data_IF_606423764723
#
_entry.id   IF_606423764723
#
_cell.length_a   1.000
_cell.length_b   1.000
_cell.length_c   1.000
_cell.angle_alpha   90.00
_cell.angle_beta   90.00
_cell.angle_gamma   90.00
#
_symmetry.space_group_name_H-M   'P 1'
#
loop_
_entity.id
_entity.type
_entity.pdbx_description
1 polymer ?
#
# COMPACT_ATOMS: atom_id res chain seq x y z
N UNK A 1 -10.84 -15.72 -4.21
CA UNK A 1 -9.62 -16.25 -4.16
C UNK A 1 -9.69 -17.54 -5.64
N UNK A 2 -9.43 -17.25 -6.75
CA UNK A 2 -9.47 -17.21 -7.91
C UNK A 2 -8.08 -18.11 -7.84
N UNK A 3 -8.21 -19.51 -9.04
CA UNK A 3 -6.60 -19.66 -9.57
C UNK A 3 -5.76 -18.64 -10.38
N UNK A 4 -4.68 -18.36 -9.89
CA UNK A 4 -4.26 -17.32 -10.58
C UNK A 4 -3.92 -16.25 -9.76
N UNK A 5 -4.83 -16.02 -9.12
CA UNK A 5 -4.54 -14.84 -7.78
C UNK A 5 -3.29 -14.53 -7.24
N UNK A 6 -2.85 -13.53 -6.92
CA UNK A 6 -1.77 -13.15 -6.14
C UNK A 6 -2.04 -13.32 -4.60
N UNK A 7 -3.32 -13.56 -4.40
CA UNK A 7 -4.17 -13.50 -3.21
C UNK A 7 -4.80 -14.98 -2.57
N UNK A 8 -4.03 -15.71 -1.92
CA UNK A 8 -4.35 -17.18 -1.36
C UNK A 8 -5.23 -17.19 -0.26
N UNK A 9 -5.39 -15.87 0.58
CA UNK A 9 -6.23 -15.42 1.46
C UNK A 9 -6.87 -14.25 1.94
N UNK A 10 -7.42 -13.82 2.43
CA UNK A 10 -7.71 -12.92 2.78
C UNK A 10 -7.19 -11.65 2.83
N UNK A 11 -6.58 -10.43 2.29
CA UNK A 11 -5.50 -9.20 2.71
C UNK A 11 -5.45 -9.32 3.91
N UNK A 12 -6.04 -9.66 4.80
CA UNK A 12 -6.41 -9.06 6.81
C UNK A 12 -5.40 -10.03 6.83
N UNK A 13 -5.08 -11.16 6.29
CA UNK A 13 -4.75 -12.47 6.96
C UNK A 13 -3.41 -12.64 6.23
N UNK A 14 -2.87 -11.87 5.01
CA UNK A 14 -1.78 -11.81 4.28
C UNK A 14 -0.74 -11.24 4.20
N UNK A 15 0.24 -11.63 5.12
CA UNK A 15 1.74 -10.83 5.17
C UNK A 15 2.40 -10.97 4.22
N UNK A 16 2.52 -11.16 3.30
CA UNK A 16 3.04 -11.55 2.14
C UNK A 16 2.64 -11.90 0.73
N UNK A 17 2.89 -11.18 -0.35
CA UNK A 17 1.99 -11.37 -1.73
C UNK A 17 3.25 -11.64 -2.41
N UNK A 18 3.41 -12.65 -3.22
CA UNK A 18 4.68 -12.95 -4.58
C UNK A 18 3.58 -13.04 -5.98
N UNK A 19 4.53 -11.80 -6.16
CA UNK A 19 4.27 -11.56 -7.57
C UNK A 19 4.63 -11.77 -8.98
N UNK A 20 5.01 -12.49 -9.56
CA UNK A 20 5.38 -13.61 -10.90
C UNK A 20 5.81 -12.00 -11.73
N UNK A 21 6.90 -11.65 -12.82
CA UNK A 21 7.26 -11.06 -13.54
C UNK A 21 6.22 -10.66 -14.70
N UNK A 22 5.49 -10.74 -14.54
CA UNK A 22 4.18 -10.16 -15.74
C UNK A 22 3.69 -9.50 -14.78
N UNK A 23 3.65 -9.56 -13.41
CA UNK A 23 2.79 -8.87 -12.11
C UNK A 23 3.68 -7.26 -11.47
N UNK A 24 4.94 -7.10 -12.55
CA UNK A 24 5.52 -6.07 -11.91
C UNK A 24 4.78 -4.54 -12.20
N UNK A 25 3.99 -4.31 -12.34
CA UNK A 25 2.97 -3.27 -11.74
C UNK A 25 1.64 -3.65 -11.31
N UNK A 26 1.39 -2.55 -10.16
CA UNK A 26 0.44 -2.80 -9.45
C UNK A 26 -0.07 -1.60 -8.72
N UNK A 27 -1.08 -1.48 -7.72
CA UNK A 27 -2.00 -0.44 -7.43
C UNK A 27 -1.92 -0.89 -5.52
N UNK A 28 -1.61 -0.59 -4.85
CA UNK A 28 -1.93 -0.27 -3.15
C UNK A 28 -3.01 0.13 -2.93
N UNK A 29 -4.49 -0.10 -2.56
CA UNK A 29 -5.49 0.63 -1.88
C UNK A 29 -5.44 0.63 -0.16
N UNK A 30 -5.19 1.33 0.56
CA UNK A 30 -5.53 1.52 1.73
C UNK A 30 -6.68 2.49 2.32
N UNK A 31 -6.87 2.38 3.76
CA UNK A 31 -8.06 3.18 4.50
C UNK A 31 -7.45 2.75 5.47
N UNK A 32 -7.88 3.93 6.59
CA UNK A 32 -7.72 4.12 8.00
C UNK A 32 -9.10 3.63 8.16
N UNK A 33 -9.67 3.08 9.21
CA UNK A 33 -10.78 3.31 9.68
C UNK A 33 -10.95 4.37 10.62
N UNK A 34 -10.45 5.76 10.00
CA UNK A 34 -11.10 6.75 11.00
C UNK A 34 -12.64 7.21 10.40
N UNK A 35 -13.46 7.36 11.28
CA UNK A 35 -15.25 7.19 11.36
C UNK A 35 -15.34 8.92 11.46
N UNK A 36 -14.03 9.84 12.23
CA UNK A 36 -14.89 11.04 12.19
C UNK A 36 -14.22 11.78 11.50
N UNK A 37 -13.19 11.96 10.36
CA UNK A 37 -12.89 12.79 9.07
C UNK A 37 -12.05 11.69 8.64
N UNK A 38 -12.79 11.52 7.57
CA UNK A 38 -12.10 10.21 6.32
C UNK A 38 -11.41 11.01 5.80
N UNK A 39 -12.05 12.62 5.48
CA UNK A 39 -11.62 13.45 4.08
C UNK A 39 -10.18 14.03 4.79
N UNK A 40 -9.79 14.32 6.09
CA UNK A 40 -8.74 15.04 6.59
C UNK A 40 -7.72 13.93 7.09
N UNK A 41 -7.80 12.93 7.08
CA UNK A 41 -7.11 11.52 7.24
C UNK A 41 -5.77 11.65 6.39
N UNK A 42 -4.37 12.23 6.62
CA UNK A 42 -3.47 12.37 5.64
C UNK A 42 -2.55 10.78 5.73
N UNK A 43 -2.06 10.64 4.55
CA UNK A 43 -1.54 9.23 4.56
C UNK A 43 -0.16 9.80 4.16
N UNK A 44 1.03 8.62 4.14
CA UNK A 44 2.22 8.60 3.76
C UNK A 44 2.24 7.44 3.65
N UNK A 45 2.89 7.06 3.07
CA UNK A 45 3.75 5.83 2.42
C UNK A 45 5.36 5.51 2.14
N UNK A 46 5.74 4.41 2.44
CA UNK A 46 7.20 3.99 2.05
C UNK A 46 7.24 2.74 1.28
N UNK A 47 8.25 2.48 0.34
CA UNK A 47 8.44 1.17 -0.67
C UNK A 47 10.16 1.05 -0.22
N UNK A 48 10.11 0.55 0.78
CA UNK A 48 11.51 -0.37 1.20
C UNK A 48 12.58 -0.82 0.05
N UNK A 49 13.45 -0.89 -0.28
CA UNK A 49 13.73 -1.72 -1.85
C UNK A 49 13.74 -0.61 -3.06
N UNK A 50 12.85 0.18 -3.29
CA UNK A 50 12.50 1.17 -4.15
C UNK A 50 13.08 2.73 -3.34
N UNK A 51 12.64 3.37 -2.54
CA UNK A 51 12.68 4.66 -2.17
C UNK A 51 12.53 4.47 -0.87
N UNK A 52 13.56 5.07 -0.30
CA UNK A 52 13.68 5.34 1.45
C UNK A 52 13.41 6.41 1.63
N UNK A 53 12.55 7.55 1.20
CA UNK A 53 11.83 8.72 1.33
C UNK A 53 10.08 8.40 1.22
N UNK A 54 9.57 9.22 2.79
CA UNK A 54 7.98 8.56 2.76
C UNK A 54 6.98 9.76 1.78
N UNK A 55 6.27 9.20 0.43
CA UNK A 55 5.61 9.74 -0.02
C UNK A 55 4.16 10.46 0.55
N UNK A 56 3.87 11.63 0.52
CA UNK A 56 2.54 12.25 1.53
C UNK A 56 1.79 12.25 0.68
N UNK A 57 0.29 11.57 0.64
CA UNK A 57 -0.85 11.72 -0.19
C UNK A 57 -1.66 12.53 1.10
N UNK A 58 -2.37 13.68 -0.03
CA UNK A 58 -3.22 14.67 0.46
C UNK A 58 -4.69 14.03 0.42
N UNK A 59 -5.15 13.64 -0.62
CA UNK A 59 -6.42 12.88 -0.88
C UNK A 59 -6.43 11.80 -1.41
N UNK A 60 -5.20 11.48 -1.93
CA UNK A 60 -5.40 10.02 -2.34
C UNK A 60 -5.12 9.03 -1.25
N UNK A 61 -5.90 7.41 -1.73
CA UNK A 61 -5.39 6.91 -0.65
C UNK A 61 -5.10 5.06 -1.41
N UNK A 62 -4.66 5.92 -2.66
CA UNK A 62 -3.74 4.45 -3.92
C UNK A 62 -2.31 5.05 -3.96
N UNK A 63 -2.20 4.23 -3.56
CA UNK A 63 -0.05 4.10 -4.14
C UNK A 63 0.18 3.52 -5.40
N UNK A 64 0.79 3.74 -6.47
CA UNK A 64 0.74 3.25 -7.74
C UNK A 64 2.08 2.72 -7.77
N UNK A 65 2.79 1.37 -8.49
CA UNK A 65 3.93 0.83 -8.55
C UNK A 65 4.00 0.38 -10.30
N UNK A 66 4.86 0.78 -10.79
CA UNK A 66 5.17 0.22 -12.32
C UNK A 66 6.49 0.25 -12.57
N UNK A 67 6.01 -1.16 -13.12
CA UNK A 67 7.40 -2.39 -13.87
C UNK A 67 8.29 -2.42 -12.84
N UNK A 68 8.09 -2.49 -11.24
CA UNK A 68 9.22 -3.32 -10.66
C UNK A 68 10.20 -3.82 -11.06
N UNK A 69 11.29 -3.83 -10.86
CA UNK A 69 12.35 -4.85 -10.95
C UNK A 69 12.56 -6.07 -9.88
N UNK A 70 12.70 -7.40 -10.03
CA UNK A 70 13.11 -8.45 -9.29
C UNK A 70 13.67 -7.99 -7.95
N UNK A 71 12.68 -8.18 -6.49
CA UNK A 71 13.38 -7.81 -5.43
C UNK A 71 12.37 -7.79 -4.82
N UNK A 72 13.02 -8.02 -3.77
CA UNK A 72 12.21 -8.06 -1.93
C UNK A 72 11.91 -6.63 -1.57
N UNK A 73 10.56 -6.29 -1.84
CA UNK A 73 10.05 -4.79 -0.95
C UNK A 73 9.47 -4.76 0.30
N UNK A 74 9.34 -3.96 1.17
CA UNK A 74 8.33 -3.99 2.48
C UNK A 74 7.95 -2.35 1.94
N UNK A 75 6.09 -3.04 1.63
CA UNK A 75 5.42 -1.58 1.82
C UNK A 75 5.47 -0.83 3.81
N UNK A 76 5.45 0.34 3.57
CA UNK A 76 4.48 0.74 4.45
C UNK A 76 3.81 2.18 4.34
N UNK A 77 2.55 2.10 5.12
CA UNK A 77 1.70 3.13 5.37
C UNK A 77 1.61 3.96 6.33
N UNK A 78 1.48 4.94 6.93
CA UNK A 78 1.03 6.18 8.12
C UNK A 78 -0.28 6.63 7.72
N UNK A 79 -1.02 6.62 8.65
CA UNK A 79 -2.27 7.52 8.24
C UNK A 79 -2.31 8.32 9.53
N UNK A 80 -2.17 9.29 9.76
CA UNK A 80 -2.48 10.85 11.02
C UNK A 80 -3.76 11.35 10.52
N UNK A 81 -4.44 11.13 11.53
CA UNK A 81 -5.90 12.26 11.61
C UNK A 81 -5.34 13.87 12.20
N UNK A 82 -6.12 14.80 11.46
CA UNK A 82 -5.23 16.19 11.89
C UNK A 82 -5.27 16.81 12.47
N UNK A 83 -6.02 16.03 13.67
CA UNK A 83 -5.34 15.95 15.28
C UNK A 83 -3.94 15.41 16.07
N UNK A 84 -3.32 14.57 15.15
CA UNK A 84 -1.75 13.78 15.75
C UNK A 84 -2.05 12.70 16.48
N UNK A 85 -3.09 12.51 16.18
CA UNK A 85 -3.32 10.75 16.89
C UNK A 85 -3.22 9.94 15.31
#
# INVERSE_FOLDING_TARGET
NKEGSPLQKSITYTNTITLTHNQSSFSIDFAALSFTSADMTEYAYKMDGLNKDWTYLKTNRKAYFTKLSPGTYVFTVKASNSDGE
#
